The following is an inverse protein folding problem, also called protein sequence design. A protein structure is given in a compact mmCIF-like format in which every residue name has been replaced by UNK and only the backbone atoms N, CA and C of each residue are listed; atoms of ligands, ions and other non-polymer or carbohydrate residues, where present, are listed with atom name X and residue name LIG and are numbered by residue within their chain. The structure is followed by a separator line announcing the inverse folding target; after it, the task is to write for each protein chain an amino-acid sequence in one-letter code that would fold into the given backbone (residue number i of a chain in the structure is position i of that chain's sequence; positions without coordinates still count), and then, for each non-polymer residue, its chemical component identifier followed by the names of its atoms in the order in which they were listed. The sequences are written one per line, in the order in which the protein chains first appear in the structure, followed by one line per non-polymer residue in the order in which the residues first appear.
data_IF_047245882676
#
_entry.id   IF_047245882676
#
_cell.length_a   1.000
_cell.length_b   1.000
_cell.length_c   1.000
_cell.angle_alpha   90.00
_cell.angle_beta   90.00
_cell.angle_gamma   90.00
#
_symmetry.space_group_name_H-M   'P 1'
#
loop_
_entity.id
_entity.type
_entity.pdbx_description
1 polymer ?
#
# COMPACT_ATOMS: atom_id res chain seq x y z
N UNK A 1 -22.43 -0.30 -17.50
CA UNK A 1 -21.64 -1.51 -17.18
C UNK A 1 -23.53 -1.33 -16.11
N UNK A 2 -24.30 -1.82 -15.84
CA UNK A 2 -25.16 -1.65 -14.38
C UNK A 2 -24.79 -1.76 -12.86
N UNK A 3 -25.28 -0.83 -12.12
CA UNK A 3 -24.12 -0.95 -10.49
C UNK A 3 -24.79 -2.34 -10.14
N UNK A 4 -25.17 -3.31 -10.70
CA UNK A 4 -25.94 -4.70 -9.90
C UNK A 4 -25.00 -5.61 -8.68
N UNK A 5 -25.52 -6.00 -7.81
CA UNK A 5 -24.78 -7.04 -6.96
C UNK A 5 -24.44 -7.98 -7.81
N UNK A 6 -24.95 -8.73 -9.01
CA UNK A 6 -24.78 -9.79 -9.99
C UNK A 6 -23.42 -9.48 -10.41
N UNK A 7 -23.33 -8.39 -11.37
CA UNK A 7 -22.00 -7.78 -11.87
C UNK A 7 -20.87 -7.73 -11.08
N UNK A 8 -21.23 -6.90 -9.49
CA UNK A 8 -20.07 -7.15 -8.95
C UNK A 8 -19.58 -8.87 -8.08
N UNK A 9 -20.37 -9.85 -8.01
CA UNK A 9 -19.73 -11.10 -8.04
C UNK A 9 -19.81 -11.77 -9.27
N UNK A 10 -19.86 -11.26 -9.99
CA UNK A 10 -19.14 -11.95 -11.83
C UNK A 10 -17.61 -11.26 -11.62
N UNK A 11 -18.11 -10.19 -11.00
CA UNK A 11 -16.22 -9.57 -11.14
C UNK A 11 -15.26 -9.73 -10.33
N UNK A 12 -15.66 -10.06 -9.17
CA UNK A 12 -14.98 -10.90 -7.59
C UNK A 12 -14.83 -12.29 -8.15
N UNK A 13 -15.26 -12.91 -8.62
CA UNK A 13 -15.54 -14.27 -9.44
C UNK A 13 -14.12 -14.43 -10.20
N UNK A 14 -13.72 -13.71 -11.02
CA UNK A 14 -13.36 -13.36 -12.27
C UNK A 14 -12.07 -13.07 -11.68
N UNK A 15 -12.30 -12.35 -11.68
CA UNK A 15 -10.46 -11.16 -10.78
C UNK A 15 -9.67 -12.22 -9.98
N UNK A 16 -10.48 -13.18 -8.83
CA UNK A 16 -10.22 -13.86 -7.96
C UNK A 16 -9.77 -15.40 -8.75
N UNK A 17 -10.16 -15.85 -9.62
CA UNK A 17 -10.08 -16.78 -10.43
C UNK A 17 -8.37 -16.20 -11.42
N UNK A 18 -8.52 -15.27 -11.91
CA UNK A 18 -7.13 -14.61 -12.77
C UNK A 18 -6.20 -14.46 -11.32
N UNK A 19 -6.29 -14.21 -10.34
CA UNK A 19 -5.40 -14.37 -8.90
C UNK A 19 -4.79 -15.17 -8.49
N UNK A 20 -5.65 -16.45 -8.42
CA UNK A 20 -5.93 -17.83 -8.66
C UNK A 20 -4.34 -18.21 -9.42
N UNK A 21 -5.03 -18.43 -10.81
CA UNK A 21 -4.29 -18.93 -11.70
C UNK A 21 -2.52 -18.23 -11.99
N UNK A 22 -2.78 -16.73 -11.25
CA UNK A 22 -0.75 -16.28 -11.07
C UNK A 22 -0.35 -16.42 -10.96
N UNK A 23 -1.06 -17.01 -9.02
CA UNK A 23 -0.19 -17.40 -7.81
C UNK A 23 0.58 -19.24 -7.85
N UNK A 24 -0.73 -19.83 -8.57
CA UNK A 24 -0.30 -21.37 -9.48
C UNK A 24 0.77 -21.41 -10.88
N UNK A 25 0.42 -20.33 -11.50
CA UNK A 25 1.22 -19.95 -12.81
C UNK A 25 3.12 -20.56 -12.06
N UNK A 26 3.54 -19.74 -10.57
CA UNK A 26 4.74 -19.94 -9.98
C UNK A 26 5.06 -18.97 -11.14
N UNK A 27 4.73 -17.86 -11.72
CA UNK A 27 5.95 -16.69 -12.78
C UNK A 27 6.34 -15.56 -12.00
N UNK A 28 7.72 -16.08 -11.22
CA UNK A 28 8.22 -15.00 -10.85
C UNK A 28 8.72 -14.26 -12.20
N UNK A 29 8.34 -14.49 -13.51
CA UNK A 29 8.18 -13.26 -14.53
C UNK A 29 6.84 -12.91 -14.53
N UNK A 30 6.00 -13.32 -14.38
CA UNK A 30 4.55 -12.74 -14.43
C UNK A 30 4.06 -11.64 -13.58
N UNK A 31 4.04 -11.96 -12.24
CA UNK A 31 4.27 -11.08 -10.91
C UNK A 31 5.57 -9.64 -11.45
N UNK A 32 6.48 -10.11 -12.18
CA UNK A 32 7.46 -8.89 -12.48
C UNK A 32 6.87 -8.04 -13.56
N UNK A 33 6.32 -8.64 -14.36
CA UNK A 33 5.54 -8.35 -15.91
C UNK A 33 4.38 -7.26 -15.34
N UNK A 34 3.84 -8.05 -14.69
CA UNK A 34 2.28 -7.05 -14.23
C UNK A 34 2.80 -6.12 -13.44
N UNK A 35 4.08 -6.11 -12.53
CA UNK A 35 4.12 -4.83 -11.33
C UNK A 35 5.19 -4.05 -12.33
N UNK A 36 5.80 -4.06 -12.96
CA UNK A 36 6.24 -3.38 -14.08
C UNK A 36 5.26 -2.43 -14.76
N UNK A 37 4.11 -3.32 -15.66
CA UNK A 37 2.82 -2.66 -16.16
C UNK A 37 2.32 -1.79 -15.37
N UNK A 38 1.68 -2.42 -14.07
CA UNK A 38 1.44 -1.71 -13.27
C UNK A 38 2.01 0.07 -12.85
N UNK A 39 2.97 -0.11 -12.67
CA UNK A 39 4.03 1.09 -12.23
C UNK A 39 3.73 2.03 -13.49
N UNK A 40 4.22 1.43 -14.85
CA UNK A 40 3.66 2.58 -16.20
C UNK A 40 2.46 2.82 -16.21
N UNK A 41 1.36 1.95 -16.19
CA UNK A 41 -0.16 2.45 -16.09
C UNK A 41 -0.54 3.40 -15.32
N UNK A 42 -0.35 2.48 -13.68
CA UNK A 42 -0.67 3.70 -13.06
C UNK A 42 0.35 5.32 -13.19
N UNK A 43 1.67 5.23 -13.64
CA UNK A 43 2.19 6.24 -14.12
C UNK A 43 1.78 7.65 -15.25
N UNK A 44 1.14 6.51 -16.02
CA UNK A 44 0.72 6.88 -17.27
C UNK A 44 -0.66 7.82 -17.21
N UNK A 45 -1.92 7.37 -16.17
CA UNK A 45 -2.98 7.71 -15.87
C UNK A 45 -2.32 8.62 -14.82
N UNK A 46 -2.01 8.60 -13.57
CA UNK A 46 -1.51 10.20 -12.89
C UNK A 46 -0.70 11.14 -13.50
N UNK A 47 0.43 10.96 -14.97
CA UNK A 47 0.42 12.26 -15.76
C UNK A 47 -0.42 12.29 -16.98
N UNK A 48 -1.40 11.57 -17.19
CA UNK A 48 -2.69 12.26 -18.03
C UNK A 48 -3.27 12.66 -17.31
N UNK A 49 -3.65 12.65 -15.80
CA UNK A 49 -4.68 14.00 -15.14
C UNK A 49 -3.74 14.91 -14.72
N UNK A 50 -2.47 14.83 -14.23
CA UNK A 50 -1.46 15.76 -14.34
C UNK A 50 -1.55 17.54 -15.59
N UNK A 51 -1.49 16.75 -16.71
CA UNK A 51 -1.54 16.90 -17.83
C UNK A 51 -2.64 17.66 -18.37
N UNK A 52 -3.81 17.11 -18.58
CA UNK A 52 -4.99 17.44 -18.75
C UNK A 52 -6.09 18.01 -17.88
N UNK A 53 -5.43 17.77 -16.57
CA UNK A 53 -6.07 18.50 -15.57
C UNK A 53 -5.56 20.30 -15.31
N UNK A 54 -6.00 20.31 -14.23
CA UNK A 54 -5.61 22.38 -13.49
C UNK A 54 -3.91 21.89 -13.33
N UNK A 55 -3.07 21.61 -14.51
CA UNK A 55 -1.58 21.46 -13.80
C UNK A 55 -1.18 22.52 -12.65
N UNK A 56 -1.33 23.84 -12.61
CA UNK A 56 -0.84 24.44 -12.08
C UNK A 56 -1.26 24.25 -10.76
N UNK A 57 -2.62 24.20 -10.66
CA UNK A 57 -3.32 24.31 -9.20
C UNK A 57 -2.79 23.26 -8.59
N UNK A 58 -2.43 21.96 -9.02
CA UNK A 58 -1.74 20.78 -8.95
C UNK A 58 -0.46 20.84 -8.20
N UNK A 59 0.56 21.00 -9.01
CA UNK A 59 1.76 21.63 -8.54
C UNK A 59 1.93 22.55 -7.52
N UNK A 60 0.75 23.98 -7.43
CA UNK A 60 0.80 24.87 -6.89
C UNK A 60 0.21 24.02 -4.72
N UNK A 61 -0.78 22.84 -5.22
CA UNK A 61 -1.62 22.26 -3.88
C UNK A 61 -0.26 21.10 -3.49
N UNK A 62 0.84 20.70 -4.27
CA UNK A 62 1.52 20.09 -3.50
C UNK A 62 2.40 20.56 -2.82
N UNK A 63 3.02 21.44 -3.10
CA UNK A 63 4.58 22.11 -2.50
C UNK A 63 3.40 23.18 -1.46
N UNK A 64 2.14 23.65 -1.51
CA UNK A 64 1.61 24.13 -0.60
C UNK A 64 1.85 23.20 0.69
N UNK A 65 0.76 21.83 0.30
CA UNK A 65 0.33 20.49 1.29
C UNK A 65 1.85 20.28 1.93
N UNK A 66 2.82 20.34 1.02
CA UNK A 66 4.13 19.74 1.89
C UNK A 66 4.45 20.43 2.79
N UNK A 67 4.44 21.81 2.86
CA UNK A 67 4.73 22.59 3.73
C UNK A 67 3.72 22.31 5.16
N UNK A 68 2.53 22.39 4.79
CA UNK A 68 1.40 22.45 5.71
C UNK A 68 1.58 21.14 6.39
N UNK A 69 2.03 19.36 5.84
CA UNK A 69 2.18 18.69 6.62
C UNK A 69 3.35 18.73 7.47
N UNK A 70 4.31 19.33 6.68
CA UNK A 70 5.41 19.52 7.91
C UNK A 70 4.86 20.25 9.50
N UNK A 71 4.03 21.52 8.89
CA UNK A 71 3.49 22.47 9.69
C UNK A 71 2.92 21.56 10.92
N UNK A 72 1.63 20.70 10.55
CA UNK A 72 0.78 20.53 11.23
C UNK A 72 1.10 18.90 11.77
N UNK A 73 2.54 18.24 11.57
CA UNK A 73 2.84 16.85 11.87
C UNK A 73 2.45 16.56 13.37
N UNK A 74 3.33 17.39 14.16
CA UNK A 74 2.53 16.78 15.34
C UNK A 74 1.80 16.60 16.02
N UNK A 75 1.05 17.91 15.74
CA UNK A 75 -0.63 18.10 16.09
C UNK A 75 -1.35 17.09 15.32
N UNK A 76 -1.13 16.80 13.53
CA UNK A 76 -2.17 15.48 13.31
C UNK A 76 -1.40 13.87 14.21
N UNK A 77 -0.35 14.06 14.20
CA UNK A 77 0.00 12.87 15.15
C UNK A 77 -0.49 13.06 16.67
N UNK A 78 -0.89 13.32 17.44
CA UNK A 78 -1.42 13.17 18.52
C UNK A 78 -2.61 14.11 18.70
N UNK A 79 -2.93 14.08 17.60
CA UNK A 79 -4.82 14.33 17.13
C UNK A 79 -5.27 13.20 17.73
N UNK A 80 -6.26 13.43 19.08
CA UNK A 80 -7.34 12.07 19.73
C UNK A 80 -8.58 13.14 19.95
N UNK A 81 -9.89 12.68 19.48
CA UNK A 81 -11.09 13.27 18.91
C UNK A 81 -11.55 12.89 20.49
N UNK A 82 -12.28 14.27 21.14
CA UNK A 82 -12.48 14.13 22.38
C UNK A 82 -14.45 14.02 22.61
N UNK A 83 -14.56 14.32 21.55
CA UNK A 83 -16.27 14.67 21.15
C UNK A 83 -16.48 13.49 20.59
N UNK A 84 -18.19 13.07 20.53
CA UNK A 84 -18.54 11.76 19.61
C UNK A 84 -18.35 11.94 18.06
N UNK A 85 -18.69 13.06 17.37
CA UNK A 85 -18.30 13.42 15.76
C UNK A 85 -16.65 13.30 15.94
N UNK A 86 -15.95 13.96 16.57
CA UNK A 86 -14.55 13.67 16.15
C UNK A 86 -14.34 12.26 16.57
N UNK A 87 -14.50 11.38 17.51
CA UNK A 87 -14.49 10.13 17.67
C UNK A 87 -14.43 9.39 16.65
N UNK A 88 -15.90 9.57 15.89
CA UNK A 88 -16.11 8.56 14.75
C UNK A 88 -15.39 8.94 13.19
N UNK A 89 -14.87 10.19 13.10
CA UNK A 89 -14.21 10.76 12.11
C UNK A 89 -13.05 10.10 12.54
N UNK A 90 -12.18 9.95 13.62
CA UNK A 90 -11.00 9.54 14.10
C UNK A 90 -10.98 7.81 13.83
N UNK A 91 -12.09 7.36 13.94
CA UNK A 91 -12.72 5.57 13.97
C UNK A 91 -12.17 5.49 12.27
N UNK A 92 -12.89 6.21 11.66
CA UNK A 92 -13.15 6.00 10.28
C UNK A 92 -11.90 6.92 9.08
N UNK A 93 -11.20 7.30 9.91
CA UNK A 93 -9.84 7.67 9.05
C UNK A 93 -8.60 7.11 9.75
N UNK A 94 -8.00 7.94 10.82
CA UNK A 94 -7.16 8.10 11.66
C UNK A 94 -6.93 6.19 12.36
N UNK A 95 -7.35 5.83 12.94
CA UNK A 95 -7.42 4.50 13.41
C UNK A 95 -7.69 3.53 12.12
N UNK A 96 -8.53 3.86 11.25
CA UNK A 96 -9.04 2.77 10.13
C UNK A 96 -7.40 2.69 9.52
N UNK A 97 -6.98 3.41 8.98
CA UNK A 97 -5.60 3.61 7.95
C UNK A 97 -4.57 3.59 8.86
N UNK A 98 -4.06 3.27 10.57
CA UNK A 98 -3.23 2.98 11.25
C UNK A 98 -3.84 1.36 11.98
N UNK A 99 -5.23 0.39 11.81
CA UNK A 99 -5.19 -0.49 11.84
C UNK A 99 -4.61 -1.14 10.64
N UNK A 100 -5.14 -0.48 8.86
CA UNK A 100 -4.68 -1.10 8.29
C UNK A 100 -2.97 -1.25 7.83
N UNK A 101 -2.50 -0.44 7.81
CA UNK A 101 -1.03 -0.30 8.06
C UNK A 101 -0.52 -1.36 8.32
N UNK A 102 -0.68 -1.16 9.96
CA UNK A 102 -0.50 -2.54 10.70
C UNK A 102 -0.72 -3.97 10.32
N UNK A 103 -1.63 -4.31 9.93
CA UNK A 103 -2.14 -5.63 9.15
C UNK A 103 -1.44 -5.92 8.07
N UNK A 104 -1.02 -5.00 7.36
CA UNK A 104 -0.19 -5.02 5.88
C UNK A 104 0.96 -5.37 6.44
N UNK A 105 1.59 -5.09 7.69
CA UNK A 105 3.43 -5.28 7.69
C UNK A 105 4.13 -6.64 7.78
N UNK A 106 3.17 -7.67 8.18
CA UNK A 106 4.03 -8.59 7.71
C UNK A 106 4.33 -9.43 5.99
N UNK A 107 3.32 -8.57 5.00
CA UNK A 107 3.46 -8.79 3.63
C UNK A 107 4.19 -7.84 3.45
N UNK A 108 4.25 -6.40 3.72
CA UNK A 108 5.14 -5.51 3.08
C UNK A 108 6.79 -5.69 3.45
N UNK A 109 6.71 -5.66 5.01
CA UNK A 109 8.33 -6.11 5.42
C UNK A 109 9.16 -7.39 5.09
N UNK A 110 7.94 -8.34 4.43
CA UNK A 110 9.15 -9.33 4.52
C UNK A 110 9.22 -9.15 3.11
N UNK A 111 8.41 -8.55 2.04
CA UNK A 111 8.84 -7.72 0.77
C UNK A 111 10.30 -7.33 0.62
N UNK A 112 9.84 -6.09 1.42
CA UNK A 112 11.47 -5.08 1.79
C UNK A 112 12.57 -6.29 1.93
N UNK A 113 12.42 -6.95 2.96
CA UNK A 113 13.42 -7.58 3.04
C UNK A 113 13.82 -8.62 2.75
N UNK A 114 13.03 -8.95 1.57
CA UNK A 114 13.70 -10.03 0.02
C UNK A 114 14.54 -8.64 -0.76
N UNK A 115 14.16 -7.79 -0.75
CA UNK A 115 14.68 -7.08 -1.96
C UNK A 115 15.72 -5.96 -1.34
N UNK A 116 15.86 -5.94 -0.29
CA UNK A 116 17.02 -5.32 0.41
C UNK A 116 18.56 -5.77 0.46
N UNK A 117 18.58 -6.65 0.18
CA UNK A 117 19.65 -7.90 0.76
C UNK A 117 21.03 -7.22 0.20
N UNK A 118 22.00 -7.26 0.94
CA UNK A 118 23.24 -6.42 0.73
C UNK A 118 23.28 -5.08 0.94
N UNK A 119 22.04 -4.27 1.48
CA UNK A 119 21.51 -2.68 1.74
C UNK A 119 22.12 -2.44 3.47
N UNK A 120 22.35 -1.78 3.18
CA UNK A 120 22.62 -1.20 4.82
C UNK A 120 21.51 -0.92 5.60
N UNK A 121 21.44 -1.01 7.12
CA UNK A 121 19.93 -0.66 7.72
C UNK A 121 19.56 0.68 7.16
N UNK A 122 20.45 1.67 7.33
CA UNK A 122 20.29 3.04 6.74
C UNK A 122 19.28 3.34 5.50
N UNK A 123 20.14 2.65 4.38
CA UNK A 123 19.25 2.94 3.14
C UNK A 123 17.88 2.23 3.05
N UNK A 124 18.20 0.90 3.71
CA UNK A 124 16.80 0.25 3.54
C UNK A 124 15.77 1.84 4.33
N UNK A 125 15.56 1.91 5.98
CA UNK A 125 15.10 3.00 6.02
C UNK A 125 14.91 3.91 5.42
N UNK A 126 15.62 4.72 4.86
CA UNK A 126 15.38 5.97 4.15
C UNK A 126 14.74 5.62 3.04
N UNK A 127 15.30 4.27 2.30
CA UNK A 127 14.56 4.11 0.69
C UNK A 127 13.05 3.79 1.13
N UNK A 128 12.71 3.02 2.11
CA UNK A 128 11.21 2.75 2.36
C UNK A 128 10.42 3.89 3.13
N UNK A 129 11.05 4.83 3.78
CA UNK A 129 10.27 5.69 4.14
C UNK A 129 10.18 6.95 2.79
N UNK A 130 11.04 7.76 2.19
CA UNK A 130 11.10 8.54 1.15
C UNK A 130 10.82 8.53 0.01
N UNK A 131 10.85 7.59 -0.79
CA UNK A 131 10.47 6.83 -2.14
C UNK A 131 8.35 6.59 -1.94
N UNK A 132 8.56 6.12 -1.47
CA UNK A 132 6.74 5.87 -0.88
C UNK A 132 6.03 7.01 -0.59
N UNK A 133 7.01 7.64 0.68
CA UNK A 133 6.11 8.92 0.70
C UNK A 133 5.73 9.95 -0.78
N UNK A 134 6.54 10.54 -1.50
CA UNK A 134 6.58 10.79 -2.81
C UNK A 134 5.87 10.50 -3.18
N UNK A 135 5.61 9.03 -3.51
CA UNK A 135 4.70 9.02 -4.41
C UNK A 135 3.15 8.97 -4.24
N UNK A 136 2.94 8.90 -3.12
CA UNK A 136 1.60 8.70 -2.45
C UNK A 136 1.41 9.97 -2.29
N UNK A 137 2.35 10.89 -2.02
CA UNK A 137 1.90 12.12 -1.66
C UNK A 137 1.48 12.87 -3.44
N UNK A 138 2.25 12.44 -4.17
CA UNK A 138 2.01 12.96 -5.53
C UNK A 138 0.54 12.38 -6.21
N UNK A 139 0.40 11.25 -5.92
CA UNK A 139 -0.59 10.34 -6.85
C UNK A 139 -2.00 11.15 -5.98
N UNK A 140 -2.14 11.33 -4.52
CA UNK A 140 -3.10 11.40 -3.66
C UNK A 140 -2.92 13.28 -4.43
N UNK A 141 -2.21 14.04 -4.66
CA UNK A 141 -1.97 15.75 -5.26
C UNK A 141 -3.09 15.28 -6.07
N UNK A 142 -2.45 14.77 -7.39
CA UNK A 142 -2.60 14.74 -8.68
C UNK A 142 -4.65 14.56 -8.94
N UNK A 143 -4.94 13.40 -7.91
CA UNK A 143 -6.67 13.08 -8.07
C UNK A 143 -7.45 13.93 -7.33
N UNK A 144 -6.78 14.29 -6.07
CA UNK A 144 -7.53 15.09 -4.33
C UNK A 144 -7.20 16.13 -5.33
N UNK A 145 -6.33 16.89 -5.72
CA UNK A 145 -6.56 18.72 -6.07
C UNK A 145 -7.45 18.78 -7.14
N UNK A 146 -6.93 18.28 -8.01
CA UNK A 146 -7.93 17.90 -9.51
C UNK A 146 -9.28 17.58 -9.29
N UNK A 147 -10.13 16.62 -7.91
CA UNK A 147 -11.25 16.75 -7.57
C UNK A 147 -11.31 17.80 -6.67
N UNK A 148 -10.74 18.45 -6.20
CA UNK A 148 -11.31 19.34 -5.11
C UNK A 148 -11.39 20.65 -6.02
N UNK A 149 -10.78 21.09 -6.94
CA UNK A 149 -10.84 21.69 -7.94
C UNK A 149 -11.94 22.54 -8.97
N UNK A 150 -12.42 20.68 -9.31
CA UNK A 150 -13.51 20.56 -10.65
C UNK A 150 -14.85 20.89 -9.36
N UNK A 151 -15.11 20.08 -7.74
CA UNK A 151 -15.76 20.31 -7.01
C UNK A 151 -16.32 21.98 -7.21
N UNK A 152 -15.06 22.82 -7.02
CA UNK A 152 -15.44 24.14 -6.75
C UNK A 152 -15.44 24.48 -8.16
N UNK A 153 -15.09 24.57 -9.24
CA UNK A 153 -15.32 25.06 -10.69
C UNK A 153 -16.94 24.48 -11.14
N UNK A 154 -17.34 23.21 -10.68
CA UNK A 154 -18.58 23.13 -10.71
C UNK A 154 -19.75 23.06 -9.69
N UNK A 155 -19.97 24.16 -9.04
CA UNK A 155 -20.88 24.00 -7.83
C UNK A 155 -20.84 23.02 -7.04
N UNK A 156 -20.14 21.87 -6.85
CA UNK A 156 -20.04 20.92 -5.54
C UNK A 156 -20.45 19.62 -6.51
N UNK A 157 -19.96 19.52 -7.37
CA UNK A 157 -20.39 18.42 -8.38
C UNK A 157 -19.98 16.89 -7.83
N UNK A 158 -18.75 17.08 -7.65
CA UNK A 158 -18.23 15.94 -7.11
C UNK A 158 -18.52 15.25 -5.64
N UNK A 159 -18.44 16.45 -4.87
CA UNK A 159 -19.35 15.96 -3.68
C UNK A 159 -20.12 15.36 -3.25
N UNK A 160 -21.56 15.59 -4.49
CA UNK A 160 -22.44 15.29 -4.49
C UNK A 160 -22.41 14.06 -5.33
N UNK A 161 -21.70 13.64 -6.23
CA UNK A 161 -21.03 12.70 -6.61
C UNK A 161 -21.16 11.62 -5.75
N UNK A 162 -20.18 11.88 -5.06
CA UNK A 162 -19.47 10.97 -3.75
C UNK A 162 -20.26 10.89 -2.32
N UNK A 163 -21.27 11.66 -2.49
CA UNK A 163 -21.91 11.51 -1.32
C UNK A 163 -23.44 10.66 -2.35
N UNK A 164 -23.94 10.47 -3.27
CA UNK A 164 -24.82 9.36 -4.34
C UNK A 164 -24.21 7.89 -3.91
N UNK A 165 -22.74 7.96 -4.25
CA UNK A 165 -22.26 6.90 -4.31
C UNK A 165 -20.43 6.84 -4.19
N UNK A 166 -19.36 6.97 -3.29
CA UNK A 166 -18.48 6.86 -3.01
C UNK A 166 -17.54 6.25 -4.41
N UNK A 167 -17.75 5.14 -4.73
CA UNK A 167 -17.01 3.91 -5.37
C UNK A 167 -16.97 4.38 -6.71
N UNK A 168 -17.46 5.02 -7.90
CA UNK A 168 -17.24 5.72 -8.97
C UNK A 168 -16.88 6.61 -9.17
N UNK A 169 -16.57 7.54 -7.97
CA UNK A 169 -15.99 8.41 -7.76
C UNK A 169 -14.69 9.49 -8.68
N UNK A 170 -13.99 8.44 -8.38
CA UNK A 170 -12.90 9.08 -9.82
C UNK A 170 -13.02 8.75 -11.19
N UNK A 171 -14.42 8.28 -10.97
CA UNK A 171 -14.75 7.88 -12.92
C UNK A 171 -16.02 9.34 -13.14
N UNK A 172 -16.28 9.89 -11.73
CA UNK A 172 -17.38 10.66 -12.39
C UNK A 172 -16.25 11.85 -12.23
N UNK A 173 -14.97 12.45 -11.40
CA UNK A 173 -14.45 13.33 -11.56
C UNK A 173 -13.81 13.21 -13.09
N UNK A 174 -13.20 12.02 -13.84
CA UNK A 174 -13.13 12.31 -15.58
C UNK A 174 -13.78 12.51 -16.36
N UNK A 175 -14.95 12.56 -15.59
CA UNK A 175 -16.10 13.43 -16.97
C UNK A 175 -15.80 14.76 -16.59
N UNK A 176 -15.20 15.65 -15.89
CA UNK A 176 -15.28 16.85 -15.30
C UNK A 176 -13.94 17.81 -16.24
N UNK A 177 -12.95 16.67 -15.59
CA UNK A 177 -11.49 16.79 -16.50
C UNK A 177 -10.88 17.53 -17.48
N UNK A 178 -12.04 16.52 -19.06
CA UNK A 178 -11.95 17.06 -20.29
C UNK A 178 -13.15 17.34 -20.39
N UNK A 179 -13.14 18.05 -21.61
CA UNK A 179 -14.75 18.10 -22.35
C UNK A 179 -14.39 17.19 -23.71
N UNK A 180 -13.48 16.54 -24.06
CA UNK A 180 -13.04 15.39 -24.63
C UNK A 180 -13.87 13.78 -24.20
N UNK A 181 -14.96 14.09 -24.38
CA UNK A 181 -15.74 12.61 -23.85
C UNK A 181 -14.84 11.48 -24.44
N UNK A 182 -14.37 11.31 -25.61
CA UNK A 182 -12.93 9.89 -25.93
C UNK A 182 -11.96 9.91 -24.68
N UNK A 183 -11.19 11.28 -24.51
CA UNK A 183 -9.81 11.48 -23.25
C UNK A 183 -10.45 10.96 -22.30
N UNK A 184 -11.64 11.04 -21.44
CA UNK A 184 -12.92 10.75 -20.44
C UNK A 184 -12.92 9.09 -20.54
N UNK A 185 -13.31 8.71 -21.78
CA UNK A 185 -13.26 7.32 -21.77
C UNK A 185 -11.68 6.49 -21.96
N UNK A 186 -10.67 7.19 -21.97
CA UNK A 186 -9.63 6.35 -22.19
C UNK A 186 -9.14 6.51 -20.91
N UNK A 187 -9.13 7.50 -19.96
CA UNK A 187 -8.71 7.78 -18.53
C UNK A 187 -9.72 6.57 -17.71
N UNK A 188 -11.04 6.48 -17.92
CA UNK A 188 -11.53 5.37 -16.94
C UNK A 188 -11.31 4.14 -17.66
N UNK A 189 -11.02 3.78 -18.82
CA UNK A 189 -10.29 2.18 -19.12
C UNK A 189 -8.83 2.04 -18.73
N UNK A 190 -8.36 2.70 -18.62
CA UNK A 190 -6.80 2.79 -18.15
C UNK A 190 -6.68 3.05 -16.34
N UNK A 191 -7.51 3.68 -16.06
CA UNK A 191 -7.91 3.31 -14.35
C UNK A 191 -8.64 1.95 -14.36
N UNK A 192 -9.07 1.38 -15.00
CA UNK A 192 -10.18 -0.19 -14.62
C UNK A 192 -9.40 -0.92 -15.08
N UNK A 193 -8.04 -0.67 -15.51
CA UNK A 193 -6.76 -1.56 -15.85
C UNK A 193 -6.48 -1.84 -15.03
N UNK A 194 -6.21 -0.61 -14.42
CA UNK A 194 -4.93 -0.25 -13.02
C UNK A 194 -5.28 -0.59 -12.03
N UNK A 195 -6.87 -0.64 -11.53
CA UNK A 195 -7.41 -1.29 -10.35
C UNK A 195 -7.59 -2.97 -10.89
N UNK A 196 -7.65 -3.74 -11.98
CA UNK A 196 -7.46 -4.43 -11.91
C UNK A 196 -6.19 -5.28 -11.82
N UNK A 197 -5.23 -4.84 -12.66
CA UNK A 197 -3.88 -5.35 -12.19
C UNK A 197 -3.50 -5.19 -10.70
N UNK A 198 -3.54 -3.65 -10.24
CA UNK A 198 -3.53 -3.23 -8.76
C UNK A 198 -3.82 -4.81 -7.55
N UNK A 199 -5.39 -5.46 -8.05
CA UNK A 199 -5.79 -6.14 -7.43
C UNK A 199 -5.16 -7.50 -7.43
N UNK A 200 -4.89 -8.03 -8.88
CA UNK A 200 -3.96 -9.48 -8.84
C UNK A 200 -2.98 -9.46 -8.36
N UNK A 201 -1.82 -8.40 -8.75
CA UNK A 201 -0.35 -8.20 -8.24
C UNK A 201 -0.10 -8.26 -6.92
N UNK A 202 -1.73 -7.67 -6.24
CA UNK A 202 -1.45 -7.56 -4.39
C UNK A 202 -1.97 -8.74 -3.76
N UNK A 203 -3.25 -9.53 -4.78
CA UNK A 203 -3.67 -10.96 -4.30
C UNK A 203 -2.18 -11.71 -4.31
N UNK A 204 -1.72 -11.61 -5.52
CA UNK A 204 -0.51 -12.81 -5.57
C UNK A 204 0.53 -12.90 -4.59
N UNK A 205 1.03 -11.46 -4.63
CA UNK A 205 1.41 -11.45 -3.56
C UNK A 205 1.16 -11.69 -1.78
N UNK A 206 -0.04 -10.97 -1.94
CA UNK A 206 -0.33 -11.21 -0.39
C UNK A 206 -0.66 -12.67 0.08
N UNK A 207 -1.36 -13.90 -0.99
CA UNK A 207 -1.60 -15.23 -1.22
C UNK A 207 0.02 -16.00 -0.92
N UNK A 208 1.06 -15.42 -1.50
CA UNK A 208 2.27 -15.80 -1.61
C UNK A 208 2.73 -15.80 -0.36
N UNK A 209 2.92 -14.40 0.33
CA UNK A 209 3.22 -14.53 1.84
C UNK A 209 2.73 -15.19 2.90
N UNK A 210 1.11 -14.99 2.97
CA UNK A 210 0.51 -16.29 3.73
C UNK A 210 0.51 -17.92 3.40
N UNK A 211 0.80 -17.95 2.07
CA UNK A 211 1.29 -19.40 1.97
C UNK A 211 2.68 -20.03 2.58
N UNK A 212 3.42 -19.13 2.46
CA UNK A 212 4.97 -19.30 3.44
C UNK A 212 5.17 -19.14 4.60
N UNK A 213 4.10 -18.21 5.21
CA UNK A 213 3.42 -18.10 6.79
C UNK A 213 3.56 -19.53 7.27
N UNK A 214 2.28 -19.77 6.56
CA UNK A 214 1.95 -21.49 6.79
C UNK A 214 2.56 -23.01 6.49
N UNK A 215 3.76 -22.01 5.77
CA UNK A 215 4.41 -23.33 5.35
C UNK A 215 5.90 -23.78 6.27
N UNK A 216 6.23 -22.70 7.18
CA UNK A 216 7.11 -22.77 8.23
C UNK A 216 7.87 -21.67 7.81
N UNK A 217 7.66 -20.79 6.57
CA UNK A 217 8.74 -19.98 6.25
C UNK A 217 8.94 -20.51 5.03
N UNK A 218 8.78 -21.46 4.21
CA UNK A 218 9.60 -21.76 3.04
C UNK A 218 9.01 -21.20 1.55
N UNK A 219 10.00 -20.42 1.03
CA UNK A 219 10.19 -19.37 -0.14
C UNK A 219 9.21 -20.07 -1.52
N UNK A 220 9.40 -21.71 -1.31
CA UNK A 220 8.19 -21.99 -2.54
C UNK A 220 7.19 -22.84 -1.50
N UNK A 221 5.89 -22.08 -1.03
CA UNK A 221 5.26 -22.86 -0.62
C UNK A 221 3.95 -23.80 -1.95
N UNK A 222 3.54 -24.86 -1.15
CA UNK A 222 2.87 -25.91 -1.71
C UNK A 222 1.71 -25.19 -2.75
N UNK A 223 1.66 -25.29 -3.85
CA UNK A 223 0.04 -25.23 -4.63
C UNK A 223 -1.16 -24.92 -4.26
N UNK A 224 -1.48 -26.03 -3.36
CA UNK A 224 -2.64 -26.18 -2.80
C UNK A 224 -2.87 -25.07 -1.57
N UNK A 225 -1.87 -25.14 -1.20
CA UNK A 225 -2.09 -23.81 -0.12
C UNK A 225 -1.89 -22.21 -0.70
N UNK A 226 -1.43 -22.24 -1.63
CA UNK A 226 -1.45 -20.97 -2.33
C UNK A 226 -2.83 -20.38 -3.13
N UNK A 227 -3.32 -21.93 -4.05
CA UNK A 227 -4.93 -21.92 -4.54
C UNK A 227 -5.77 -21.31 -3.00
N UNK A 228 -5.63 -21.92 -1.78
CA UNK A 228 -6.32 -21.84 -0.78
C UNK A 228 -6.41 -20.64 -0.33
N UNK A 229 -5.42 -19.97 -0.32
CA UNK A 229 -5.29 -18.36 0.49
C UNK A 229 -5.93 -17.24 -0.53
N UNK A 230 -5.51 -17.68 -1.80
CA UNK A 230 -6.22 -16.86 -2.95
C UNK A 230 -7.51 -17.01 -3.34
N UNK A 231 -8.01 -18.16 -3.20
CA UNK A 231 -9.48 -18.47 -3.05
C UNK A 231 -10.03 -17.43 -1.66
N UNK A 232 -9.68 -17.98 -0.40
CA UNK A 232 -10.05 -17.26 0.74
C UNK A 232 -10.50 -15.99 0.65
N UNK A 233 -9.16 -14.98 -0.35
CA UNK A 233 -9.51 -13.21 -0.42
C UNK A 233 -10.65 -13.45 -1.16
N UNK A 234 -10.95 -13.63 -2.25
CA UNK A 234 -12.66 -13.76 -3.00
C UNK A 234 -13.44 -14.05 -2.35
N UNK A 235 -13.41 -15.03 -1.44
CA UNK A 235 -14.56 -15.44 -0.73
C UNK A 235 -14.71 -14.08 0.40
N UNK A 236 -13.93 -14.04 1.07
CA UNK A 236 -14.16 -12.69 2.19
C UNK A 236 -14.38 -11.26 1.23
N UNK A 237 -14.34 -11.24 -0.12
CA UNK A 237 -14.63 -10.20 -0.61
C UNK A 237 -16.25 -10.62 -0.81
N UNK A 238 -16.55 -11.62 -1.64
CA UNK A 238 -17.92 -12.05 -1.51
C UNK A 238 -18.96 -12.11 -0.24
N UNK A 239 -18.35 -12.65 1.05
CA UNK A 239 -18.65 -12.41 2.07
C UNK A 239 -19.32 -10.81 2.35
N UNK A 240 -18.38 -9.86 2.52
CA UNK A 240 -18.11 -8.43 2.76
C UNK A 240 -18.96 -8.12 1.59
N UNK A 241 -19.31 -7.99 0.34
CA UNK A 241 -20.07 -7.71 -0.33
C UNK A 241 -21.42 -7.92 -0.44
N UNK A 242 -21.79 -9.41 -0.06
CA UNK A 242 -23.20 -10.30 -0.10
C UNK A 242 -23.86 -10.07 1.95
N UNK A 243 -22.96 -9.44 2.50
CA UNK A 243 -23.46 -9.37 4.14
C UNK A 243 -23.32 -7.70 4.52
N UNK A 244 -22.97 -7.01 3.47
CA UNK A 244 -22.80 -5.52 3.85
C UNK A 244 -23.04 -4.98 3.32
N UNK A 245 -23.39 -5.22 1.95
CA UNK A 245 -24.25 -4.39 0.94
C UNK A 245 -24.01 -3.37 0.52
N UNK A 246 -24.46 -2.06 0.95
CA UNK A 246 -24.01 -1.01 0.86
C UNK A 246 -22.83 -0.20 1.74
N UNK A 247 -23.24 -1.24 2.99
CA UNK A 247 -22.26 -1.00 4.45
C UNK A 247 -21.30 -1.86 4.38
N UNK A 248 -20.80 -2.30 3.12
CA UNK A 248 -19.84 -3.22 3.04
C UNK A 248 -18.42 -2.57 3.54
N UNK A 249 -18.34 -1.14 2.93
CA UNK A 249 -16.99 -0.66 3.23
C UNK A 249 -17.05 -0.28 4.86
N UNK A 250 -18.10 0.31 5.66
CA UNK A 250 -17.89 -0.12 7.15
C UNK A 250 -17.86 -1.23 7.69
N UNK A 251 -17.82 -2.43 7.43
CA UNK A 251 -18.49 -3.69 7.30
C UNK A 251 -16.70 -4.12 7.59
N UNK A 252 -15.77 -3.75 6.57
CA UNK A 252 -14.69 -4.10 6.04
C UNK A 252 -13.76 -3.46 6.83
N UNK A 253 -14.13 -1.88 7.45
CA UNK A 253 -13.36 -1.09 7.93
C UNK A 253 -13.21 -1.38 9.37
N UNK A 254 -13.96 -2.11 9.65
CA UNK A 254 -14.83 -2.31 11.59
C UNK A 254 -13.73 -3.87 11.68
N UNK A 255 -14.03 -4.89 10.49
CA UNK A 255 -13.15 -6.01 10.94
C UNK A 255 -11.41 -5.86 10.52
N UNK A 256 -11.05 -4.72 10.19
CA UNK A 256 -9.70 -4.50 9.82
C UNK A 256 -8.73 -3.69 11.01
N UNK A 257 -10.00 -3.12 11.71
CA UNK A 257 -9.77 -2.35 13.04
C UNK A 257 -9.63 -3.41 14.06
N UNK A 258 -10.61 -4.55 14.59
CA UNK A 258 -10.46 -5.51 15.69
C UNK A 258 -9.15 -6.80 14.73
N UNK A 259 -8.81 -6.66 13.44
CA UNK A 259 -8.16 -7.50 13.49
C UNK A 259 -6.42 -6.38 13.74
N UNK A 260 -6.41 -5.53 13.32
CA UNK A 260 -5.54 -4.55 13.36
C UNK A 260 -4.63 -4.70 14.91
N UNK A 261 -5.97 -4.23 15.91
CA UNK A 261 -5.45 -4.14 17.59
C UNK A 261 -3.72 -5.65 18.06
N UNK A 262 -4.52 -6.42 18.14
CA UNK A 262 -3.84 -7.69 18.34
C UNK A 262 -2.47 -7.58 17.60
N UNK A 263 -2.59 -7.47 16.26
CA UNK A 263 -1.60 -7.62 15.25
C UNK A 263 -0.43 -6.06 15.78
N UNK A 264 -1.00 -5.05 16.29
CA UNK A 264 0.00 -3.88 16.30
C UNK A 264 1.28 -4.27 18.36
N UNK A 265 0.33 -5.15 19.02
CA UNK A 265 1.01 -5.46 20.34
C UNK A 265 2.01 -6.37 19.63
N UNK A 266 1.92 -7.38 18.49
CA UNK A 266 2.94 -8.09 18.10
C UNK A 266 4.04 -7.40 17.48
N UNK A 267 3.72 -5.93 16.68
CA UNK A 267 4.62 -5.31 16.18
C UNK A 267 5.59 -4.32 17.06
N UNK A 268 4.51 -4.15 18.24
CA UNK A 268 5.92 -3.21 19.59
C UNK A 268 6.77 -4.67 19.95
N UNK A 269 5.99 -6.00 20.04
CA UNK A 269 7.08 -6.88 20.46
C UNK A 269 8.16 -6.80 19.47
N UNK A 270 7.81 -7.36 18.49
CA UNK A 270 8.50 -7.06 16.88
C UNK A 270 9.89 -5.90 17.22
N UNK A 271 9.78 -4.67 17.58
CA UNK A 271 10.09 -3.47 18.08
C UNK A 271 11.16 -3.70 18.97
N UNK A 272 10.96 -4.32 19.82
CA UNK A 272 11.71 -5.03 21.21
C UNK A 272 13.03 -5.63 20.63
N UNK A 273 12.31 -6.61 19.86
CA UNK A 273 13.17 -8.15 19.26
C UNK A 273 14.23 -7.39 18.51
N UNK A 274 13.94 -6.55 17.49
CA UNK A 274 14.95 -5.73 16.70
C UNK A 274 16.30 -4.93 17.40
N UNK A 275 15.65 -4.36 18.38
CA UNK A 275 16.57 -3.23 19.44
C UNK A 275 17.42 -4.58 19.66
N UNK A 276 17.06 -5.49 20.24
CA UNK A 276 17.83 -6.42 20.48
C UNK A 276 18.55 -7.19 19.93
N UNK A 277 18.50 -7.57 18.74
CA UNK A 277 18.95 -8.31 17.68
C UNK A 277 20.39 -7.62 17.11
N UNK A 278 19.68 -6.32 16.86
CA UNK A 278 20.49 -5.27 16.45
C UNK A 278 22.21 -4.99 17.19
N UNK A 279 21.64 -4.72 18.79
CA UNK A 279 22.39 -4.47 19.73
C UNK A 279 23.49 -6.06 19.78
N UNK A 280 23.26 -7.53 19.53
CA UNK A 280 24.02 -8.35 19.44
C UNK A 280 24.44 -8.18 18.36
N UNK A 281 24.17 -8.23 16.94
CA UNK A 281 24.85 -8.06 15.80
C UNK A 281 25.62 -7.23 15.57
N UNK A 282 25.54 -5.68 16.61
CA UNK A 282 26.72 -4.59 16.46
C UNK A 282 27.77 -5.30 17.15
N UNK A 283 27.76 -6.33 18.36
CA UNK A 283 28.34 -6.31 19.09
C UNK A 283 29.48 -7.53 18.45
N UNK A 284 28.97 -8.50 17.71
CA UNK A 284 29.50 -9.71 17.12
C UNK A 284 30.55 -9.13 15.66
N UNK A 285 29.75 -8.41 15.06
CA UNK A 285 30.37 -7.49 14.17
C UNK A 285 31.76 -6.28 14.60
N UNK A 286 31.52 -5.92 15.99
CA UNK A 286 32.98 -5.16 16.47
C UNK A 286 33.82 -6.22 16.46
N UNK A 287 33.54 -7.57 17.34
CA UNK A 287 34.16 -8.44 17.87
C UNK A 287 35.17 -8.69 16.62
N UNK A 288 34.37 -9.29 15.69
CA UNK A 288 35.10 -9.96 14.63
C UNK A 288 36.28 -9.17 13.65
N UNK A 289 35.87 -7.82 13.55
CA UNK A 289 36.62 -6.91 13.21
C UNK A 289 37.72 -6.50 13.53
N UNK A 290 37.57 -6.69 15.08
CA UNK A 290 38.77 -6.79 16.12
C UNK A 290 39.63 -7.69 15.69
N UNK A 291 39.64 -9.06 15.77
CA UNK A 291 39.82 -10.04 15.34
C UNK A 291 40.52 -10.12 14.12
N UNK A 292 39.84 -9.66 12.82
CA UNK A 292 40.65 -9.93 11.50
C UNK A 292 41.94 -8.46 11.25
N UNK A 293 41.60 -7.25 11.97
CA UNK A 293 42.81 -6.39 12.10
C UNK A 293 44.19 -7.41 12.87
N UNK A 294 43.51 -7.54 13.82
CA UNK A 294 44.53 -8.31 14.36
C UNK A 294 45.96 -9.31 13.90
N UNK A 295 44.60 -10.37 13.12
CA UNK A 295 45.36 -11.22 12.19
C UNK A 295 46.02 -10.24 10.98
N UNK A 296 45.33 -9.49 10.35
CA UNK A 296 46.56 -8.72 9.32
C UNK A 296 47.71 -8.13 10.05
N UNK A 297 47.37 -6.90 11.18
CA UNK A 297 48.95 -6.96 11.75
C UNK A 297 50.06 -7.97 12.15
N UNK A 298 49.67 -9.18 12.27
CA UNK A 298 50.50 -10.31 12.83
C UNK A 298 50.72 -10.38 11.28
N UNK A 299 50.11 -11.00 10.60
CA UNK A 299 50.75 -10.98 8.77
C UNK A 299 51.53 -9.50 8.74
N UNK A 300 51.59 -8.68 9.22
CA UNK A 300 52.24 -7.53 8.83
C UNK A 300 53.77 -7.23 9.38
N UNK A 301 54.16 -8.46 10.02
CA UNK A 301 55.08 -8.15 10.95
C UNK A 301 54.94 -7.26 12.39
N UNK A 302 53.52 -6.54 12.29
CA UNK A 302 54.18 -5.53 13.30
C UNK A 302 52.66 -5.94 14.23
N UNK A 303 53.49 -5.93 15.66
CA UNK A 303 52.68 -6.31 16.49
C UNK A 303 51.85 -5.55 17.11
N UNK A 304 50.76 -5.38 17.62
CA UNK A 304 49.79 -4.90 17.92
C UNK A 304 49.94 -3.83 18.99
N UNK A 305 50.70 -2.68 19.21
CA UNK A 305 50.66 -1.88 20.46
C UNK A 305 49.32 -1.35 20.75
N UNK A 306 48.42 -2.16 21.78
CA UNK A 306 47.18 -1.28 22.43
C UNK A 306 47.39 -1.02 23.93
N UNK A 307 47.61 -0.13 24.40
CA UNK A 307 46.87 0.03 25.59
C UNK A 307 45.41 -0.27 25.62
#
# INVERSE_FOLDING_TARGET
VPFSPVVQVILIVTITTFATLSVVSGLNRGIKILSEANMVVSGLLLLGVLLIGPTVHILSTYLSGMGLYLREFFSSALYTGVEPDEKLWQAGWTVFYWAWWISWTPFVGTFIARISKGRTVREVAIGTIVLPTIIITSAMTILGATGIHLNELFDGVIEQAISRNMSPSIFEMFKYVTSSSVLSFILSIVAVVAIVIFFVTSSDSGSLVVSSLTSSGRDNPPKVQKIFWAAMEGAIALSVLLIGGEKALTTIQSAVIIMGLPFSIILIMIMFSLNKELRESYKKFTYNRTVTLKLMLEKLGRKPKLK
#
